data_IF_862023341682
#
_entry.id   IF_862023341682
#
_cell.length_a   1.000
_cell.length_b   1.000
_cell.length_c   1.000
_cell.angle_alpha   90.00
_cell.angle_beta   90.00
_cell.angle_gamma   90.00
#
_symmetry.space_group_name_H-M   'P 1'
#
loop_
_entity.id
_entity.type
_entity.pdbx_description
1 polymer ?
#
# COMPACT_ATOMS: atom_id res chain seq x y z
N UNK A 1 2.87 9.10 21.55
CA UNK A 1 3.81 8.00 20.89
C UNK A 1 4.41 7.26 21.61
N UNK A 2 5.34 8.33 22.09
CA UNK A 2 6.19 7.34 22.64
C UNK A 2 5.74 6.29 23.78
N UNK A 3 4.81 6.92 24.48
CA UNK A 3 4.03 5.99 25.84
C UNK A 3 3.78 5.01 25.30
N UNK A 4 3.06 4.69 23.81
CA UNK A 4 2.89 3.64 23.60
C UNK A 4 3.72 2.35 23.52
N UNK A 5 5.18 2.28 22.81
CA UNK A 5 6.12 1.65 23.00
C UNK A 5 6.65 1.82 24.48
N UNK A 6 6.30 2.69 25.18
CA UNK A 6 6.92 2.39 26.41
C UNK A 6 6.24 1.49 27.27
N UNK A 7 5.36 1.13 27.15
CA UNK A 7 3.74 0.58 27.57
C UNK A 7 4.36 -1.15 27.51
N UNK A 8 4.41 -1.61 26.00
CA UNK A 8 5.53 -2.64 25.97
C UNK A 8 6.00 -3.25 26.86
N UNK A 9 6.20 -4.25 27.68
CA UNK A 9 7.32 -4.43 28.66
C UNK A 9 8.68 -4.89 28.67
N UNK A 10 9.70 -4.40 28.83
CA UNK A 10 10.80 -4.21 28.33
C UNK A 10 11.75 -5.64 27.94
N UNK A 11 11.22 -6.60 28.56
CA UNK A 11 11.66 -8.20 28.03
C UNK A 11 11.14 -7.94 26.56
N UNK A 12 10.17 -7.86 25.80
CA UNK A 12 9.49 -7.87 24.98
C UNK A 12 10.31 -6.96 23.26
N UNK A 13 10.82 -5.75 23.99
CA UNK A 13 11.90 -4.87 23.73
C UNK A 13 13.21 -5.60 22.97
N UNK A 14 13.36 -6.65 23.84
CA UNK A 14 14.82 -7.46 23.42
C UNK A 14 14.60 -8.59 21.94
N UNK A 15 13.11 -8.45 22.04
CA UNK A 15 12.35 -9.75 20.98
C UNK A 15 12.38 -8.89 19.76
N UNK A 16 12.02 -7.44 19.45
CA UNK A 16 11.57 -6.88 18.42
C UNK A 16 12.94 -6.60 17.54
N UNK A 17 13.05 -7.18 16.22
CA UNK A 17 14.28 -7.02 15.46
C UNK A 17 13.43 -5.63 14.07
N UNK A 18 12.22 -5.64 14.18
CA UNK A 18 12.06 -4.94 12.96
C UNK A 18 10.52 -4.38 13.40
N UNK A 19 10.44 -2.57 13.43
CA UNK A 19 9.32 -1.97 13.27
C UNK A 19 8.59 -1.63 12.08
N UNK A 20 7.33 -2.15 11.67
CA UNK A 20 6.91 -1.86 10.12
C UNK A 20 6.03 -0.47 10.49
N UNK A 21 6.38 0.26 9.85
CA UNK A 21 5.46 2.17 10.01
C UNK A 21 5.00 2.13 8.57
N UNK A 22 4.14 2.84 8.61
CA UNK A 22 3.30 3.25 7.10
C UNK A 22 3.98 4.84 7.12
N UNK A 23 5.06 4.79 6.80
CA UNK A 23 6.39 6.12 6.93
C UNK A 23 5.83 7.19 7.88
N UNK A 24 4.71 6.86 8.61
CA UNK A 24 4.30 8.52 9.82
C UNK A 24 5.69 8.48 10.88
N UNK A 25 5.73 9.69 10.40
CA UNK A 25 7.50 10.77 10.99
C UNK A 25 7.46 10.65 12.45
N UNK A 26 5.85 10.54 13.42
CA UNK A 26 6.06 10.87 14.87
C UNK A 26 5.87 9.22 15.02
N UNK A 27 5.66 8.41 14.49
CA UNK A 27 5.95 6.73 14.97
C UNK A 27 7.67 6.42 14.46
N UNK A 28 7.81 6.99 13.53
CA UNK A 28 9.11 6.28 13.21
C UNK A 28 10.36 7.17 13.95
N UNK A 29 9.74 8.54 14.89
CA UNK A 29 10.77 9.01 15.63
C UNK A 29 10.34 8.37 17.24
N UNK A 30 9.27 8.29 17.86
CA UNK A 30 9.18 7.16 18.59
C UNK A 30 9.61 5.74 18.81
N UNK A 31 9.48 5.08 17.60
CA UNK A 31 10.14 3.71 17.83
C UNK A 31 11.99 3.96 17.88
N UNK A 32 12.30 4.95 17.31
CA UNK A 32 13.73 5.08 17.06
C UNK A 32 14.17 5.79 18.41
N UNK A 33 13.58 6.52 19.36
CA UNK A 33 13.65 7.10 20.63
C UNK A 33 13.44 5.78 21.80
N UNK A 34 12.74 5.00 21.41
CA UNK A 34 12.40 3.66 22.48
C UNK A 34 13.60 2.44 22.22
N UNK A 35 13.58 1.87 20.42
CA UNK A 35 14.18 0.64 20.55
C UNK A 35 16.01 1.30 19.80
N UNK A 36 16.09 2.43 19.82
CA UNK A 36 17.37 3.22 19.32
C UNK A 36 18.05 1.96 17.93
N UNK A 37 18.99 1.79 17.88
CA UNK A 37 19.78 0.89 16.78
C UNK A 37 19.33 -0.74 17.11
N UNK A 38 18.31 -1.03 17.68
CA UNK A 38 17.97 -2.53 17.75
C UNK A 38 17.10 -3.16 16.79
N UNK A 39 16.28 -2.16 16.92
CA UNK A 39 14.94 -2.39 16.03
C UNK A 39 15.34 -1.78 14.04
N UNK A 40 15.19 -2.47 13.80
CA UNK A 40 14.85 -1.56 12.05
C UNK A 40 14.09 -1.14 11.96
N UNK A 41 13.57 -0.31 11.09
CA UNK A 41 12.72 0.89 10.36
C UNK A 41 12.05 -0.06 9.18
N UNK A 42 11.16 -0.79 9.06
CA UNK A 42 10.40 -1.04 7.51
C UNK A 42 9.40 0.10 7.44
N UNK A 43 9.00 0.03 5.89
CA UNK A 43 8.08 0.72 5.45
C UNK A 43 7.18 -0.68 5.51
N UNK A 44 5.49 -0.30 6.07
CA UNK A 44 4.70 -1.12 5.84
C UNK A 44 4.08 -1.87 4.83
N UNK A 45 4.22 -2.73 4.17
CA UNK A 45 3.96 -3.28 2.54
C UNK A 45 2.68 -3.20 2.27
N UNK A 46 1.69 -3.53 3.42
CA UNK A 46 0.24 -3.22 3.26
C UNK A 46 -0.04 -2.16 2.80
N UNK A 47 0.07 -1.28 3.57
CA UNK A 47 -0.08 0.14 3.56
C UNK A 47 0.61 0.90 2.20
N UNK A 48 1.43 0.45 2.14
CA UNK A 48 2.33 1.00 0.45
C UNK A 48 1.67 0.32 -0.53
N UNK A 49 1.23 -1.35 -0.62
CA UNK A 49 0.36 -1.74 -1.66
C UNK A 49 -1.04 -1.61 -1.36
N UNK A 50 -1.44 -0.76 -0.60
CA UNK A 50 -3.06 -0.18 -0.77
C UNK A 50 -2.96 0.95 -1.03
N UNK A 51 -2.34 1.87 -0.64
CA UNK A 51 -1.91 3.32 -1.35
C UNK A 51 -1.85 3.51 -2.91
N UNK A 52 -0.95 2.33 -3.04
CA UNK A 52 -0.85 2.54 -4.69
C UNK A 52 -2.00 1.75 -5.58
N UNK A 53 -2.02 0.78 -5.13
CA UNK A 53 -3.11 0.65 -5.40
C UNK A 53 -4.76 1.39 -5.52
N UNK A 54 -5.16 2.24 -4.59
CA UNK A 54 -5.81 3.46 -4.63
C UNK A 54 -5.57 4.32 -5.69
N UNK A 55 -4.12 4.71 -5.98
CA UNK A 55 -3.63 5.86 -6.67
C UNK A 55 -3.77 5.30 -8.56
N UNK A 56 -3.27 4.13 -8.56
CA UNK A 56 -4.00 3.20 -10.00
C UNK A 56 -5.38 3.07 -10.17
N UNK A 57 -6.06 2.52 -9.49
CA UNK A 57 -7.82 2.79 -9.32
C UNK A 57 -8.44 4.23 -9.67
N UNK A 58 -7.59 5.61 -8.77
CA UNK A 58 -8.12 6.26 -9.57
C UNK A 58 -8.10 7.05 -10.95
N UNK A 59 -6.40 6.91 -11.12
CA UNK A 59 -6.31 7.00 -12.33
C UNK A 59 -7.27 6.31 -13.69
N UNK A 60 -7.85 5.19 -13.11
CA UNK A 60 -8.33 4.20 -14.01
C UNK A 60 -9.59 4.60 -14.38
N UNK A 61 -10.32 5.08 -13.42
CA UNK A 61 -11.77 5.67 -13.42
C UNK A 61 -11.46 7.09 -14.27
N UNK A 62 -10.63 7.56 -13.86
CA UNK A 62 -10.14 9.21 -14.74
C UNK A 62 -10.26 8.96 -16.36
N UNK A 63 -9.25 8.20 -16.49
CA UNK A 63 -8.83 7.13 -18.04
C UNK A 63 -10.04 6.69 -18.48
N UNK A 64 -11.31 5.90 -18.07
CA UNK A 64 -12.21 5.46 -18.47
C UNK A 64 -13.13 6.00 -18.67
N UNK A 65 -13.28 7.42 -17.95
CA UNK A 65 -14.66 8.35 -17.95
C UNK A 65 -13.50 9.48 -19.20
N UNK A 66 -12.47 9.69 -19.53
CA UNK A 66 -12.27 10.33 -20.84
C UNK A 66 -12.11 9.11 -22.04
N UNK A 67 -12.26 8.17 -22.06
CA UNK A 67 -12.13 7.33 -23.29
C UNK A 67 -13.68 7.11 -24.08
N UNK A 68 -14.52 7.05 -22.85
CA UNK A 68 -15.86 7.39 -23.19
C UNK A 68 -16.33 8.38 -23.92
N UNK A 69 -15.65 9.35 -23.75
CA UNK A 69 -16.24 10.62 -23.94
C UNK A 69 -15.46 11.09 -25.40
N UNK A 70 -14.28 10.10 -25.52
CA UNK A 70 -13.28 10.67 -26.79
C UNK A 70 -13.50 9.43 -27.91
N UNK A 71 -13.78 7.76 -27.50
CA UNK A 71 -14.05 6.94 -28.49
C UNK A 71 -15.28 6.07 -28.45
N UNK A 72 -15.93 5.71 -29.88
CA UNK A 72 -16.63 5.12 -30.58
C UNK A 72 -17.10 4.10 -29.55
N UNK A 73 -18.37 3.43 -29.64
CA UNK A 73 -18.49 2.40 -28.60
C UNK A 73 -17.57 1.20 -29.36
N UNK A 74 -17.81 0.81 -30.39
CA UNK A 74 -16.49 -0.80 -31.02
C UNK A 74 -15.30 -0.55 -30.60
N UNK A 75 -14.79 0.95 -30.57
CA UNK A 75 -13.20 1.01 -29.80
C UNK A 75 -13.20 1.09 -28.31
N UNK A 76 -14.35 1.08 -27.63
CA UNK A 76 -14.55 0.95 -25.92
C UNK A 76 -14.56 -0.79 -26.35
N UNK A 77 -15.21 -1.09 -26.63
CA UNK A 77 -15.71 -2.74 -26.49
C UNK A 77 -14.18 -3.48 -26.78
N UNK A 78 -13.19 -3.25 -27.07
CA UNK A 78 -12.17 -3.95 -27.67
C UNK A 78 -11.24 -3.60 -26.62
N UNK A 79 -11.50 -2.49 -25.35
CA UNK A 79 -10.56 -2.32 -24.15
C UNK A 79 -10.95 -2.98 -23.17
N UNK A 80 -12.37 -3.48 -23.22
CA UNK A 80 -12.90 -4.43 -22.23
C UNK A 80 -12.18 -4.78 -20.95
N UNK A 81 -11.18 -6.01 -21.86
CA UNK A 81 -10.11 -6.95 -21.13
C UNK A 81 -9.24 -5.96 -20.42
N UNK A 82 -8.68 -4.86 -20.77
CA UNK A 82 -7.63 -4.15 -20.65
C UNK A 82 -7.92 -3.18 -19.10
N UNK A 83 -9.42 -3.06 -18.96
CA UNK A 83 -9.87 -2.29 -17.92
C UNK A 83 -9.79 -3.81 -16.92
N UNK A 84 -10.12 -4.40 -17.30
CA UNK A 84 -10.03 -6.12 -15.64
C UNK A 84 -9.06 -6.51 -15.54
N UNK A 85 -8.15 -6.09 -16.19
CA UNK A 85 -6.08 -6.70 -15.54
C UNK A 85 -6.63 -5.91 -14.47
N UNK A 86 -6.41 -4.56 -14.60
CA UNK A 86 -5.80 -3.80 -13.47
C UNK A 86 -6.95 -3.94 -12.33
N UNK A 87 -7.87 -4.53 -12.36
CA UNK A 87 -8.58 -5.05 -11.37
C UNK A 87 -8.97 -6.17 -10.05
N UNK A 88 -8.24 -7.39 -11.43
CA UNK A 88 -8.02 -8.45 -10.60
C UNK A 88 -6.80 -8.42 -9.55
N UNK A 89 -6.82 -9.18 -8.36
CA UNK A 89 -5.37 -9.91 -7.70
C UNK A 89 -4.85 -10.77 -8.84
N UNK A 90 -3.51 -10.69 -8.51
CA UNK A 90 -2.79 -11.32 -9.58
C UNK A 90 -2.98 -13.10 -9.60
N UNK A 91 -3.39 -12.82 -8.28
CA UNK A 91 -4.04 -14.79 -8.14
C UNK A 91 -4.96 -14.80 -8.34
N UNK A 92 -5.93 -14.33 -9.18
CA UNK A 92 -7.55 -14.35 -9.97
C UNK A 92 -7.56 -14.16 -11.36
N UNK A 93 -5.76 -14.07 -11.90
CA UNK A 93 -5.78 -14.21 -13.59
C UNK A 93 -5.30 -15.32 -13.76
N UNK A 94 -6.26 -16.49 -14.67
CA UNK A 94 -6.11 -17.10 -15.04
C UNK A 94 -5.08 -17.01 -16.01
N UNK A 95 -3.84 -17.93 -16.47
CA UNK A 95 -3.55 -18.15 -17.30
C UNK A 95 -4.21 -18.35 -18.93
N UNK A 96 -4.62 -17.97 -19.38
CA UNK A 96 -5.31 -18.25 -20.60
C UNK A 96 -4.17 -17.43 -21.89
#
# INVERSE_FOLDING_TARGET
MEAFFRIIYKHLWCSIAVVCSDLHQGFIGAAKAVFGKRALICADRCHVARLYRESVETLRKRELKRLRRTLSKASLDELENAHWVLRHRRADLNAD
#
